data_IF_688493184564
#
_entry.id   IF_688493184564
#
_cell.length_a   1.000
_cell.length_b   1.000
_cell.length_c   1.000
_cell.angle_alpha   90.00
_cell.angle_beta   90.00
_cell.angle_gamma   90.00
#
_symmetry.space_group_name_H-M   'P 1'
#
loop_
_entity.id
_entity.type
_entity.pdbx_description
1 polymer ?
#
# COMPACT_ATOMS: atom_id res chain seq x y z
N UNK A 1 -16.56 0.03 9.67
CA UNK A 1 -16.10 -0.75 10.48
C UNK A 1 -15.89 0.06 11.89
N UNK A 2 -16.32 -0.31 12.86
CA UNK A 2 -16.81 0.11 14.29
C UNK A 2 -16.73 1.58 14.10
N UNK A 3 -17.38 2.17 13.59
CA UNK A 3 -17.43 3.59 13.34
C UNK A 3 -16.80 4.04 12.49
N UNK A 4 -15.37 3.48 12.34
CA UNK A 4 -14.94 4.27 10.91
C UNK A 4 -14.72 4.00 9.83
N UNK A 5 -14.12 4.76 8.85
CA UNK A 5 -14.56 4.20 7.50
C UNK A 5 -13.85 5.29 6.86
N UNK A 6 -12.86 5.24 5.33
CA UNK A 6 -12.77 6.57 4.48
C UNK A 6 -13.44 6.36 2.87
N UNK A 7 -12.61 6.93 1.99
CA UNK A 7 -12.62 6.71 1.03
C UNK A 7 -11.13 7.26 0.28
N UNK A 8 -11.01 6.16 -0.15
CA UNK A 8 -9.41 5.87 -1.15
C UNK A 8 -10.01 6.18 -2.29
N UNK A 9 -8.98 7.48 -2.84
CA UNK A 9 -9.00 8.07 -4.74
C UNK A 9 -7.70 6.99 -5.15
N UNK A 10 -8.07 7.10 -6.71
CA UNK A 10 -6.67 6.85 -7.20
C UNK A 10 -5.44 6.92 -6.98
N UNK A 11 -4.73 5.94 -6.48
CA UNK A 11 -3.23 6.27 -5.99
C UNK A 11 -2.92 5.96 -4.39
N UNK A 12 -4.33 6.23 -3.66
CA UNK A 12 -4.63 5.56 -2.69
C UNK A 12 -4.09 4.44 -1.93
N UNK A 13 -4.08 4.06 -0.78
CA UNK A 13 -4.13 3.41 -0.08
C UNK A 13 -4.31 2.92 1.52
N UNK A 14 -5.48 2.15 1.33
CA UNK A 14 -6.57 1.64 3.11
C UNK A 14 -5.58 0.68 3.61
N UNK A 15 -5.09 0.80 4.42
CA UNK A 15 -3.84 -0.04 5.06
C UNK A 15 -4.80 -0.40 6.72
N UNK A 16 -5.21 -1.84 6.43
CA UNK A 16 -5.71 -2.02 7.86
C UNK A 16 -4.84 -3.36 8.54
N UNK A 17 -4.52 -3.31 10.10
CA UNK A 17 -4.58 -4.27 10.87
C UNK A 17 -5.81 -4.93 11.23
N UNK A 18 -5.78 -6.15 10.93
CA UNK A 18 -7.40 -6.38 12.00
C UNK A 18 -7.16 -6.95 13.76
N UNK A 19 -5.34 -7.26 13.65
CA UNK A 19 -5.18 -7.97 15.04
C UNK A 19 -6.44 -8.56 15.56
N UNK A 20 -6.90 -8.49 16.81
CA UNK A 20 -7.78 -9.38 17.53
C UNK A 20 -9.35 -9.52 16.75
N UNK A 21 -9.26 -8.63 15.68
CA UNK A 21 -10.61 -8.99 14.94
C UNK A 21 -11.20 -7.82 14.59
N UNK A 22 -11.82 -7.12 13.47
CA UNK A 22 -12.10 -6.31 12.97
C UNK A 22 -13.66 -6.66 11.74
N UNK A 23 -14.41 -6.20 11.85
CA UNK A 23 -15.82 -5.91 10.64
C UNK A 23 -15.30 -5.19 9.99
N UNK A 24 -15.85 -5.01 8.52
CA UNK A 24 -15.16 -4.08 8.29
C UNK A 24 -16.02 -4.62 6.68
N UNK A 25 -16.32 -3.65 5.79
CA UNK A 25 -16.73 -3.60 4.40
C UNK A 25 -16.36 -2.31 3.51
N UNK A 26 -15.76 -3.51 2.58
CA UNK A 26 -15.30 -2.11 0.72
C UNK A 26 -16.17 -2.64 -0.59
N UNK A 27 -16.58 -1.95 -0.20
CA UNK A 27 -18.02 -1.20 -1.47
C UNK A 27 -17.16 0.35 -2.24
N UNK A 28 -17.19 -0.05 -3.48
CA UNK A 28 -17.13 0.68 -4.68
C UNK A 28 -17.93 2.44 -4.28
N UNK A 29 -16.96 3.30 -4.36
CA UNK A 29 -17.78 4.48 -4.36
C UNK A 29 -18.94 5.25 -4.59
N UNK A 30 -20.22 5.45 -4.29
CA UNK A 30 -21.80 5.60 -4.50
C UNK A 30 -21.54 6.54 -5.77
N UNK A 31 -20.65 7.63 -6.30
CA UNK A 31 -20.56 7.57 -7.64
C UNK A 31 -20.53 6.89 -8.67
N UNK A 32 -19.23 5.70 -8.43
CA UNK A 32 -19.13 4.58 -9.80
C UNK A 32 -20.15 3.67 -9.59
N UNK A 33 -20.66 3.43 -8.68
CA UNK A 33 -22.09 2.64 -8.59
C UNK A 33 -23.33 3.41 -9.47
N UNK A 34 -23.34 4.93 -9.59
CA UNK A 34 -23.97 5.28 -10.38
C UNK A 34 -24.12 5.40 -11.44
N UNK A 35 -22.78 6.26 -11.69
CA UNK A 35 -22.48 6.50 -13.11
C UNK A 35 -21.49 5.55 -14.26
N UNK A 36 -21.35 4.41 -13.05
CA UNK A 36 -19.95 3.01 -13.47
C UNK A 36 -18.76 3.95 -13.69
N UNK A 37 -17.99 3.12 -14.43
CA UNK A 37 -16.31 3.70 -14.47
C UNK A 37 -15.40 2.31 -14.33
N UNK A 38 -14.09 2.50 -14.42
CA UNK A 38 -13.32 1.53 -13.71
C UNK A 38 -12.69 1.74 -12.07
N UNK A 39 -12.96 0.61 -11.62
CA UNK A 39 -12.69 0.13 -10.46
C UNK A 39 -11.34 -0.93 -10.47
N UNK A 40 -10.44 -0.30 -9.98
CA UNK A 40 -9.06 -1.42 -10.29
C UNK A 40 -8.03 -0.94 -8.82
N UNK A 41 -7.87 -2.16 -8.47
CA UNK A 41 -7.12 -1.93 -7.35
C UNK A 41 -6.48 -3.61 -6.94
N UNK A 42 -5.45 -3.46 -6.01
CA UNK A 42 -5.22 -4.68 -5.65
C UNK A 42 -4.65 -4.95 -3.98
N UNK A 43 -5.43 -5.58 -3.25
CA UNK A 43 -5.68 -6.49 -2.08
C UNK A 43 -4.35 -7.17 -2.11
N UNK A 44 -3.35 -6.85 -0.82
CA UNK A 44 -2.53 -7.34 0.01
C UNK A 44 -3.05 -7.85 1.11
N UNK A 45 -2.66 -9.44 1.42
CA UNK A 45 -2.96 -9.72 2.92
C UNK A 45 -1.60 -10.25 3.03
N UNK A 46 -1.28 -9.39 5.06
CA UNK A 46 -0.04 -9.67 5.14
C UNK A 46 -0.51 -10.15 6.79
N UNK A 47 0.49 -10.94 6.84
CA UNK A 47 0.36 -11.64 7.89
C UNK A 47 1.20 -11.18 9.24
N UNK A 48 0.52 -10.84 10.78
CA UNK A 48 0.80 -10.59 11.78
C UNK A 48 2.04 -11.69 12.53
N UNK A 49 3.02 -11.35 12.92
CA UNK A 49 4.19 -12.22 13.79
C UNK A 49 3.15 -12.70 14.81
N UNK A 50 3.32 -14.15 15.31
CA UNK A 50 2.76 -14.64 16.50
C UNK A 50 2.33 -13.57 18.01
N UNK A 51 3.22 -13.07 17.87
CA UNK A 51 2.92 -11.99 19.30
C UNK A 51 2.27 -10.90 18.88
N UNK A 52 2.00 -10.77 17.71
CA UNK A 52 1.19 -9.06 17.59
C UNK A 52 -0.32 -9.73 16.76
N UNK A 53 -0.32 -11.53 16.80
CA UNK A 53 -1.75 -11.32 16.47
C UNK A 53 -2.83 -11.00 16.97
N UNK A 54 -3.16 -10.40 18.06
CA UNK A 54 -4.38 -10.20 19.14
C UNK A 54 -3.85 -8.47 19.67
N UNK A 55 -3.11 -7.82 18.82
CA UNK A 55 -3.28 -6.30 19.49
C UNK A 55 -4.50 -5.55 18.68
N UNK A 56 -4.42 -4.68 19.16
CA UNK A 56 -5.94 -3.74 19.03
C UNK A 56 -5.95 -3.82 17.30
N UNK A 57 -7.32 -3.58 16.62
CA UNK A 57 -7.29 -3.32 15.04
C UNK A 57 -6.98 -1.58 15.17
N UNK A 58 -6.07 -1.31 13.84
CA UNK A 58 -6.23 -0.36 13.21
C UNK A 58 -6.00 -0.44 11.76
N UNK A 59 -6.81 1.21 11.68
CA UNK A 59 -6.57 1.63 10.36
C UNK A 59 -6.11 2.77 9.91
N UNK A 60 -5.45 2.72 8.29
CA UNK A 60 -4.76 4.01 8.18
C UNK A 60 -5.58 4.36 6.75
N UNK A 61 -5.64 5.48 6.37
CA UNK A 61 -6.10 5.62 5.51
C UNK A 61 -5.17 6.56 4.75
N UNK A 62 -4.16 5.98 3.78
CA UNK A 62 -3.21 6.96 3.18
C UNK A 62 -3.35 7.76 1.93
N UNK A 63 -3.72 8.76 1.76
CA UNK A 63 -4.31 9.42 0.68
C UNK A 63 -2.94 9.15 -0.34
N UNK A 64 -3.10 9.27 -1.93
CA UNK A 64 -2.30 9.37 -2.91
C UNK A 64 -0.75 10.48 -2.63
N UNK A 65 -0.97 11.30 -2.06
CA UNK A 65 0.07 12.27 -1.72
C UNK A 65 0.79 12.53 -0.78
N UNK A 66 0.32 11.03 0.23
CA UNK A 66 0.85 11.32 1.91
C UNK A 66 2.35 10.35 1.51
N UNK A 67 2.13 9.52 0.06
CA UNK A 67 3.03 8.40 0.26
C UNK A 67 4.26 9.19 -0.36
N UNK A 68 5.51 8.64 -0.38
CA UNK A 68 6.93 8.95 -0.42
C UNK A 68 7.03 8.60 -2.09
N UNK A 69 7.32 9.94 -2.76
CA UNK A 69 7.19 9.46 -4.41
C UNK A 69 8.95 9.57 -4.73
N UNK A 70 9.21 8.96 -5.63
CA UNK A 70 11.12 9.04 -6.15
C UNK A 70 10.62 8.36 -7.20
N UNK A 71 11.30 9.11 -8.30
CA UNK A 71 12.16 9.23 -9.69
C UNK A 71 13.06 8.36 -9.82
N UNK A 72 13.56 7.69 -10.37
CA UNK A 72 14.63 7.69 -11.24
C UNK A 72 15.58 8.83 -11.90
N UNK A 73 16.84 8.82 -12.07
CA UNK A 73 17.48 10.27 -12.79
C UNK A 73 16.57 10.83 -14.04
N UNK A 74 16.45 9.56 -14.65
CA UNK A 74 16.53 9.96 -16.13
C UNK A 74 14.67 9.70 -16.24
N UNK A 75 14.11 9.67 -15.39
CA UNK A 75 12.25 9.93 -15.30
C UNK A 75 11.32 8.68 -15.78
N UNK A 76 12.47 8.03 -15.81
CA UNK A 76 11.94 6.40 -16.81
C UNK A 76 10.99 5.64 -16.18
N UNK A 77 11.23 5.86 -14.43
CA UNK A 77 10.44 5.18 -13.12
C UNK A 77 9.92 6.22 -11.92
N UNK A 78 8.66 5.77 -11.69
CA UNK A 78 8.38 6.52 -10.67
C UNK A 78 8.30 5.54 -9.53
N UNK A 79 8.76 5.38 -8.36
CA UNK A 79 7.83 4.52 -6.90
C UNK A 79 7.69 5.30 -6.27
N UNK A 80 6.35 4.86 -5.65
CA UNK A 80 5.73 5.88 -4.62
C UNK A 80 6.02 4.38 -3.58
N UNK A 81 6.54 4.59 -2.29
CA UNK A 81 6.57 3.60 -1.10
C UNK A 81 5.61 4.14 -0.48
N UNK A 82 4.71 2.43 -0.23
CA UNK A 82 3.35 2.67 0.79
C UNK A 82 3.20 2.42 2.11
N UNK A 83 4.66 1.94 2.54
CA UNK A 83 4.63 1.30 3.45
C UNK A 83 6.11 0.61 3.62
N UNK A 84 7.06 0.76 4.92
CA UNK A 84 8.17 0.30 4.80
C UNK A 84 9.22 1.60 4.61
N UNK A 85 10.89 0.98 4.31
CA UNK A 85 11.99 1.95 3.81
C UNK A 85 12.36 1.09 2.65
N UNK A 86 12.65 2.23 1.86
CA UNK A 86 13.69 1.74 0.64
C UNK A 86 14.57 3.00 0.30
N UNK A 87 15.82 2.46 0.52
CA UNK A 87 17.37 2.95 0.60
C UNK A 87 16.57 3.87 1.99
N UNK A 88 16.91 5.50 1.88
CA UNK A 88 16.46 6.60 2.63
C UNK A 88 15.09 7.40 2.87
N UNK A 89 14.22 6.51 2.28
CA UNK A 89 13.41 6.89 1.80
C UNK A 89 11.93 5.81 2.56
N UNK A 90 11.04 6.39 3.16
CA UNK A 90 9.43 5.76 4.02
C UNK A 90 8.68 6.19 3.51
N UNK A 91 7.83 5.10 3.81
CA UNK A 91 6.45 4.91 3.29
C UNK A 91 6.10 5.40 4.34
N UNK A 92 4.49 5.87 4.45
CA UNK A 92 3.68 6.75 5.89
C UNK A 92 2.87 5.14 6.72
N UNK A 93 3.27 4.30 5.66
CA UNK A 93 2.21 2.80 6.19
C UNK A 93 2.41 2.27 7.65
N UNK A 94 2.04 2.60 8.85
CA UNK A 94 2.49 1.84 10.17
C UNK A 94 2.39 -0.06 9.82
N UNK A 95 3.57 -0.27 9.50
CA UNK A 95 3.33 -2.42 10.37
C UNK A 95 3.83 -2.49 11.32
N UNK A 96 3.05 -3.69 11.49
CA UNK A 96 3.80 -4.10 12.86
C UNK A 96 4.41 -5.18 12.27
N UNK A 97 4.85 -5.52 10.96
CA UNK A 97 5.99 -6.76 10.65
C UNK A 97 6.88 -6.23 9.78
N UNK A 98 8.18 -6.50 9.59
CA UNK A 98 8.73 -5.46 9.20
C UNK A 98 8.60 -6.03 7.39
N UNK A 99 8.91 -4.88 6.88
CA UNK A 99 8.12 -5.13 5.30
C UNK A 99 8.63 -4.22 4.99
N UNK A 100 8.31 -3.56 2.96
CA UNK A 100 8.61 -2.56 2.70
C UNK A 100 7.59 -3.04 1.32
N UNK A 101 6.61 -2.03 1.19
CA UNK A 101 5.22 -2.19 -0.18
C UNK A 101 5.58 -0.52 -1.18
N UNK A 102 6.07 -1.53 -2.14
CA UNK A 102 6.39 -0.47 -3.30
C UNK A 102 5.11 -0.65 -4.71
N UNK A 103 4.45 0.79 -5.24
CA UNK A 103 3.91 0.62 -6.16
C UNK A 103 5.27 1.04 -7.37
N UNK A 104 5.20 0.81 -8.25
CA UNK A 104 6.38 1.31 -9.16
C UNK A 104 5.97 1.13 -10.85
N UNK A 105 5.86 2.42 -11.61
CA UNK A 105 5.60 2.87 -12.93
C UNK A 105 6.47 3.04 -13.71
N UNK A 106 6.51 2.27 -14.30
CA UNK A 106 8.05 1.74 -15.41
C UNK A 106 7.47 2.53 -16.94
N UNK A 107 8.14 3.43 -17.56
CA UNK A 107 8.39 4.13 -19.07
C UNK A 107 8.66 2.71 -19.69
N UNK A 108 7.86 2.84 -21.05
CA UNK A 108 8.36 1.61 -21.96
C UNK A 108 10.10 1.44 -21.86
N UNK A 109 10.55 0.39 -21.55
CA UNK A 109 12.24 0.55 -21.91
C UNK A 109 13.04 0.81 -20.72
N UNK A 110 12.03 1.45 -19.59
CA UNK A 110 12.93 2.01 -18.65
C UNK A 110 13.59 1.07 -17.37
N UNK A 111 14.14 0.94 -16.62
CA UNK A 111 14.80 0.14 -15.69
C UNK A 111 15.17 0.53 -14.61
N UNK A 112 14.73 0.09 -13.31
CA UNK A 112 15.03 0.42 -12.19
C UNK A 112 15.66 -0.63 -11.29
N UNK A 113 16.75 -0.25 -10.56
CA UNK A 113 17.31 -1.38 -9.40
C UNK A 113 16.91 -0.65 -7.92
N UNK A 114 15.99 -1.41 -7.18
CA UNK A 114 15.73 -0.79 -6.22
C UNK A 114 16.39 -1.87 -4.89
N UNK A 115 16.74 -1.01 -3.55
CA UNK A 115 17.66 -1.73 -3.05
C UNK A 115 16.89 -2.36 -2.04
N UNK A 116 16.63 -3.76 -1.38
CA UNK A 116 15.86 -4.28 -0.86
C UNK A 116 17.27 -4.87 -0.13
N UNK A 117 16.22 -5.17 1.44
CA UNK A 117 16.73 -5.54 2.52
C UNK A 117 17.47 -7.46 1.72
N UNK A 118 18.53 -7.85 1.77
CA UNK A 118 19.44 -9.23 1.56
C UNK A 118 18.27 -10.07 2.30
N UNK A 119 18.27 -10.28 3.25
CA UNK A 119 17.27 -11.29 4.45
C UNK A 119 16.15 -11.13 3.85
N UNK A 120 15.09 -10.38 3.00
CA UNK A 120 13.82 -10.22 2.89
C UNK A 120 13.58 -11.31 1.77
N UNK A 121 12.42 -11.72 1.71
CA UNK A 121 11.87 -12.34 0.89
C UNK A 121 10.94 -11.06 0.31
N UNK A 122 11.25 -11.70 -1.44
CA UNK A 122 10.81 -10.49 -2.48
C UNK A 122 9.61 -10.86 -3.54
N UNK A 123 8.52 -9.53 -3.66
CA UNK A 123 7.61 -10.37 -4.89
C UNK A 123 7.17 -8.97 -5.44
N UNK A 124 7.61 -9.65 -6.60
CA UNK A 124 6.73 -8.46 -7.68
C UNK A 124 6.05 -9.09 -8.56
N UNK A 125 4.61 -8.03 -9.05
CA UNK A 125 2.89 -8.21 -9.70
C UNK A 125 3.22 -7.07 -10.47
N UNK A 126 2.88 -7.63 -11.83
CA UNK A 126 2.66 -6.71 -13.17
C UNK A 126 1.34 -6.55 -12.84
N UNK A 127 0.29 -5.07 -12.83
CA UNK A 127 -0.85 -4.81 -13.27
C UNK A 127 -1.06 -4.91 -14.85
#
# INVERSE_FOLDING_TARGET
>A
SNGGGGIIESGGTQYMTAGDGILHIETPPAHLVESGGLFHGVQLWINLPKGKKRIAPQYQDLQGLDSSMVTSPDGGALVRILAGQVAQFAGPGISHTPLAITHVTLAPGAEIEIPWRKDFNALAYVL
#
